data_IF_372171818564
#
_entry.id   IF_372171818564
#
_cell.length_a   1.000
_cell.length_b   1.000
_cell.length_c   1.000
_cell.angle_alpha   90.00
_cell.angle_beta   90.00
_cell.angle_gamma   90.00
#
_symmetry.space_group_name_H-M   'P 1'
#
loop_
_entity.id
_entity.type
_entity.pdbx_description
1 polymer ?
#
# COMPACT_ATOMS: atom_id res chain seq x y z
N UNK A 1 -5.78 14.03 -4.73
CA UNK A 1 -5.23 14.30 -3.05
C UNK A 1 -6.46 14.66 -2.45
N UNK A 2 -6.56 16.08 -2.81
CA UNK A 2 -7.26 17.00 -1.94
C UNK A 2 -8.55 16.35 -1.55
N UNK A 3 -9.05 15.59 -2.25
CA UNK A 3 -10.56 14.95 -1.92
C UNK A 3 -10.36 13.66 -0.98
N UNK A 4 -9.40 13.19 -0.48
CA UNK A 4 -9.45 12.17 0.18
C UNK A 4 -8.83 12.97 1.43
N UNK A 5 -8.64 13.77 1.60
CA UNK A 5 -7.80 14.74 3.55
C UNK A 5 -9.05 14.88 3.97
N UNK A 6 -9.47 14.62 5.17
CA UNK A 6 -10.14 14.65 6.44
C UNK A 6 -10.26 16.14 7.22
N UNK A 7 -8.51 16.86 6.09
CA UNK A 7 -8.42 18.56 6.52
C UNK A 7 -9.81 19.18 5.93
N UNK A 8 -9.72 20.60 6.33
CA UNK A 8 -10.55 21.61 5.88
C UNK A 8 -9.71 22.17 5.05
N UNK A 9 -9.80 22.73 3.80
CA UNK A 9 -8.86 23.65 3.51
C UNK A 9 -9.02 25.17 2.57
N UNK A 10 -8.99 26.06 3.95
CA UNK A 10 -8.98 27.27 3.69
C UNK A 10 -8.34 28.00 3.05
N UNK A 11 -9.29 28.17 1.35
CA UNK A 11 -8.56 29.10 0.28
C UNK A 11 -8.15 30.19 0.35
N UNK A 12 -7.02 31.06 -0.29
CA UNK A 12 -6.67 32.56 0.02
C UNK A 12 -5.94 32.73 -1.27
N UNK A 13 -5.67 34.12 -1.27
CA UNK A 13 -5.27 34.78 -2.68
C UNK A 13 -3.75 34.15 -3.09
N UNK A 14 -3.32 33.87 -1.63
CA UNK A 14 -2.17 32.95 -1.69
C UNK A 14 -1.82 31.85 -2.26
N UNK A 15 -3.13 30.87 -2.31
CA UNK A 15 -3.41 29.63 -3.18
C UNK A 15 -2.96 29.39 -4.10
N UNK A 16 -2.19 28.54 -4.17
CA UNK A 16 -1.87 27.75 -5.55
C UNK A 16 -2.81 28.03 -6.77
N UNK A 17 -2.57 28.27 -7.49
CA UNK A 17 -4.07 28.62 -8.66
C UNK A 17 -4.56 26.55 -9.07
N UNK A 18 -3.65 26.13 -9.33
CA UNK A 18 -4.28 24.73 -9.65
C UNK A 18 -5.17 23.85 -8.02
N UNK A 19 -5.16 24.68 -7.20
CA UNK A 19 -6.16 24.53 -5.91
C UNK A 19 -7.30 25.37 -5.60
N UNK A 20 -6.72 26.33 -6.68
CA UNK A 20 -8.53 27.38 -6.80
C UNK A 20 -9.40 26.82 -8.00
N UNK A 21 -8.30 25.89 -8.73
CA UNK A 21 -9.27 25.54 -9.94
C UNK A 21 -10.38 24.43 -9.55
N UNK A 22 -9.71 23.49 -8.52
CA UNK A 22 -10.69 22.68 -7.90
C UNK A 22 -11.39 22.94 -6.55
N UNK A 23 -11.48 24.46 -6.51
CA UNK A 23 -11.26 24.42 -4.50
C UNK A 23 -13.32 24.25 -4.92
N UNK A 24 -14.16 24.40 -5.60
CA UNK A 24 -15.51 24.44 -5.68
C UNK A 24 -15.98 22.90 -6.01
N UNK A 25 -15.53 21.60 -6.36
CA UNK A 25 -15.68 20.72 -6.91
C UNK A 25 -15.04 19.63 -5.77
N UNK A 26 -13.63 19.87 -5.44
CA UNK A 26 -13.34 19.34 -4.24
C UNK A 26 -14.79 18.95 -2.88
N UNK A 27 -15.60 19.92 -2.86
CA UNK A 27 -16.63 19.11 -1.19
C UNK A 27 -17.17 18.02 -1.76
N UNK A 28 -17.73 17.82 -3.21
CA UNK A 28 -18.24 16.99 -4.10
C UNK A 28 -17.68 16.13 -3.57
N UNK A 29 -16.21 15.78 -4.34
CA UNK A 29 -15.34 14.67 -4.53
C UNK A 29 -15.12 13.89 -2.79
N UNK A 30 -15.03 15.26 -1.89
CA UNK A 30 -14.82 14.13 -0.53
C UNK A 30 -15.80 13.58 -0.29
N UNK A 31 -17.38 14.11 -0.54
CA UNK A 31 -18.67 13.63 -0.34
C UNK A 31 -18.62 12.17 -1.08
N UNK A 32 -18.00 11.81 -2.32
CA UNK A 32 -18.06 11.07 -2.93
C UNK A 32 -17.04 9.95 -2.46
N UNK A 33 -15.90 10.18 -1.99
CA UNK A 33 -14.96 9.53 -1.27
C UNK A 33 -15.45 9.05 -0.14
N UNK A 34 -15.40 9.63 0.92
CA UNK A 34 -16.61 9.40 2.39
C UNK A 34 -17.44 8.13 2.21
N UNK A 35 -18.35 8.07 1.02
CA UNK A 35 -19.64 7.22 0.62
C UNK A 35 -18.81 6.01 0.05
N UNK A 36 -17.48 6.18 -0.99
CA UNK A 36 -17.09 5.02 -1.03
C UNK A 36 -16.45 4.16 -0.40
N UNK A 37 -16.04 4.63 0.73
CA UNK A 37 -15.22 3.90 1.82
C UNK A 37 -16.40 3.27 2.95
N UNK A 38 -17.44 4.45 2.83
CA UNK A 38 -18.82 3.98 3.98
C UNK A 38 -19.23 2.31 3.18
N UNK A 39 -19.50 2.25 2.08
CA UNK A 39 -20.13 1.42 1.13
C UNK A 39 -18.84 -0.14 1.31
N UNK A 40 -17.72 0.27 1.09
CA UNK A 40 -16.53 -0.93 1.18
C UNK A 40 -16.83 -1.37 2.49
N UNK A 41 -16.65 -0.73 3.43
CA UNK A 41 -17.07 -1.32 5.17
C UNK A 41 -18.07 -2.07 5.32
N UNK A 42 -19.19 -1.67 4.64
CA UNK A 42 -20.56 -2.47 4.28
C UNK A 42 -20.88 -3.42 3.25
N UNK A 43 -20.20 -3.43 2.54
CA UNK A 43 -19.39 -4.83 1.72
C UNK A 43 -19.25 -5.84 2.71
N UNK A 44 -19.90 -7.28 2.35
CA UNK A 44 -20.02 -8.70 2.95
C UNK A 44 -18.34 -8.95 3.17
N UNK A 45 -17.25 -9.37 4.31
CA UNK A 45 -16.03 -9.86 4.46
C UNK A 45 -16.11 -10.69 2.87
N UNK A 46 -14.66 -11.17 2.32
CA UNK A 46 -14.58 -11.92 1.89
C UNK A 46 -14.31 -13.42 2.36
N UNK A 47 -14.80 -14.11 2.23
CA UNK A 47 -14.27 -15.93 2.87
C UNK A 47 -12.48 -15.60 2.92
N UNK A 48 -11.77 -16.12 3.35
CA UNK A 48 -10.00 -17.17 3.31
C UNK A 48 -10.40 -17.98 1.98
N UNK A 49 -11.54 -18.75 1.66
CA UNK A 49 -11.48 -19.65 0.41
C UNK A 49 -11.43 -18.60 -1.31
N UNK A 50 -12.38 -17.58 -0.77
CA UNK A 50 -12.34 -16.56 -2.16
C UNK A 50 -11.51 -15.44 -2.48
N UNK A 51 -10.40 -15.62 -1.33
CA UNK A 51 -9.08 -14.68 -1.43
C UNK A 51 -8.37 -15.83 -2.04
N UNK A 52 -8.14 -16.85 -1.45
CA UNK A 52 -6.85 -17.83 -1.69
C UNK A 52 -7.49 -18.12 -3.24
N UNK A 53 -8.57 -18.25 -3.66
CA UNK A 53 -8.73 -18.65 -5.08
C UNK A 53 -8.68 -17.72 -5.47
N UNK A 54 -8.77 -16.56 -6.10
CA UNK A 54 -8.69 -14.92 -6.25
C UNK A 54 -7.12 -14.55 -6.76
N UNK A 55 -6.37 -15.18 -6.18
CA UNK A 55 -4.67 -14.63 -5.36
C UNK A 55 -4.34 -15.82 -6.36
N UNK A 56 -4.50 -17.19 -6.38
CA UNK A 56 -3.95 -18.45 -7.04
C UNK A 56 -4.55 -18.47 -8.33
N UNK A 57 -5.28 -17.41 -9.17
CA UNK A 57 -6.07 -17.29 -10.25
C UNK A 57 -5.16 -16.32 -10.94
N UNK A 58 -4.42 -14.63 -9.94
CA UNK A 58 -3.60 -14.22 -10.09
C UNK A 58 -2.27 -14.43 -10.68
N UNK A 59 -1.45 -14.95 -9.83
CA UNK A 59 -0.58 -16.00 -9.59
C UNK A 59 -0.78 -16.91 -10.87
N UNK A 60 -1.41 -17.37 -11.46
CA UNK A 60 -1.35 -18.42 -12.84
C UNK A 60 -1.00 -17.22 -13.48
N UNK A 61 -2.08 -16.73 -14.34
CA UNK A 61 -2.06 -15.16 -15.01
C UNK A 61 -0.78 -14.76 -15.03
N UNK A 62 -0.41 -14.49 -14.09
CA UNK A 62 1.41 -13.50 -14.66
C UNK A 62 2.70 -14.36 -13.97
N UNK A 63 2.44 -15.63 -13.75
CA UNK A 63 3.58 -16.46 -13.60
C UNK A 63 4.85 -16.41 -15.06
N UNK A 64 4.76 -16.09 -15.82
CA UNK A 64 5.08 -16.16 -17.33
C UNK A 64 5.60 -14.56 -17.26
N UNK A 65 5.11 -14.08 -17.05
CA UNK A 65 5.29 -12.15 -17.13
C UNK A 65 6.59 -11.95 -16.41
N UNK A 66 7.16 -12.58 -15.22
CA UNK A 66 7.85 -12.33 -14.37
C UNK A 66 8.91 -12.52 -14.79
N UNK A 67 10.32 -12.02 -14.70
CA UNK A 67 11.79 -12.75 -14.87
C UNK A 67 12.18 -12.67 -13.38
N UNK A 68 12.04 -13.20 -12.55
CA UNK A 68 12.20 -14.55 -11.06
C UNK A 68 13.69 -14.25 -11.42
N UNK A 69 14.31 -14.64 -12.10
CA UNK A 69 16.28 -15.13 -12.15
C UNK A 69 16.18 -13.32 -11.91
N UNK A 70 16.30 -12.53 -12.61
CA UNK A 70 16.66 -11.52 -12.39
C UNK A 70 16.41 -10.53 -11.02
N UNK A 71 14.98 -11.10 -11.04
CA UNK A 71 14.64 -10.51 -9.48
C UNK A 71 15.31 -10.94 -8.33
N UNK A 72 15.84 -12.01 -8.35
CA UNK A 72 16.70 -12.89 -7.36
C UNK A 72 17.74 -12.52 -7.38
N UNK A 73 18.43 -12.49 -8.30
CA UNK A 73 19.83 -11.72 -8.65
C UNK A 73 19.89 -10.29 -7.97
N UNK A 74 19.08 -9.15 -8.13
CA UNK A 74 18.97 -7.84 -6.81
C UNK A 74 18.78 -8.22 -6.06
N UNK A 75 17.65 -9.17 -5.35
CA UNK A 75 17.75 -9.07 -3.75
C UNK A 75 18.97 -9.76 -3.39
N UNK A 76 19.66 -11.09 -4.12
CA UNK A 76 20.63 -11.46 -3.44
C UNK A 76 22.35 -10.38 -3.24
N UNK A 77 21.83 -9.30 -3.93
CA UNK A 77 22.58 -7.79 -3.63
C UNK A 77 22.51 -7.41 -2.13
N UNK A 78 21.19 -7.16 -1.90
CA UNK A 78 21.28 -6.59 -1.06
C UNK A 78 21.11 -7.87 0.53
N UNK A 79 20.88 -8.94 0.26
CA UNK A 79 21.14 -9.82 1.38
C UNK A 79 22.36 -10.45 2.15
N UNK A 80 23.45 -9.52 0.70
CA UNK A 80 24.82 -10.04 0.47
C UNK A 80 24.99 -8.51 1.23
N UNK A 81 24.81 -7.41 0.88
CA UNK A 81 24.91 -5.78 1.48
C UNK A 81 24.70 -5.91 3.21
N UNK A 82 23.32 -6.67 3.82
CA UNK A 82 23.62 -6.41 4.66
C UNK A 82 23.63 -7.75 5.82
N UNK A 83 23.98 -8.50 5.00
CA UNK A 83 24.47 -9.87 5.29
C UNK A 83 24.80 -10.18 7.42
N UNK A 84 25.69 -9.76 7.59
CA UNK A 84 25.77 -9.25 8.65
C UNK A 84 24.70 -9.00 10.13
N UNK A 85 23.68 -8.17 9.43
CA UNK A 85 22.52 -7.36 10.44
C UNK A 85 21.80 -8.85 10.08
N UNK A 86 21.22 -8.95 8.98
CA UNK A 86 20.16 -10.26 8.83
C UNK A 86 21.02 -11.56 9.67
N UNK A 87 22.11 -11.90 9.58
CA UNK A 87 22.62 -13.07 10.93
C UNK A 87 22.59 -12.67 11.62
N UNK A 88 22.83 -11.27 12.38
CA UNK A 88 22.93 -11.05 13.49
C UNK A 88 21.19 -10.95 14.31
N UNK A 89 20.35 -10.52 13.22
CA UNK A 89 18.97 -10.58 13.21
C UNK A 89 18.29 -12.27 13.50
N UNK A 90 18.46 -13.35 12.43
CA UNK A 90 18.10 -14.38 12.74
C UNK A 90 19.02 -14.97 13.97
N UNK A 91 19.74 -14.90 13.89
CA UNK A 91 20.54 -15.24 15.54
C UNK A 91 19.74 -14.96 16.90
N UNK A 92 19.99 -13.64 16.48
CA UNK A 92 19.09 -12.80 17.71
C UNK A 92 17.49 -13.75 18.14
N UNK A 93 16.63 -13.68 17.14
CA UNK A 93 15.42 -14.49 16.77
C UNK A 93 15.64 -15.91 18.03
N UNK A 94 16.67 -16.54 17.02
CA UNK A 94 16.51 -18.00 17.16
C UNK A 94 17.16 -17.98 18.53
N UNK A 95 17.85 -17.46 19.31
CA UNK A 95 18.25 -17.50 20.89
C UNK A 95 17.46 -16.31 21.38
N UNK A 96 16.61 -15.72 20.82
CA UNK A 96 15.15 -15.28 21.87
C UNK A 96 15.82 -14.20 22.82
N UNK A 97 16.72 -13.26 21.75
CA UNK A 97 17.05 -12.01 22.68
C UNK A 97 16.15 -11.07 22.32
N UNK A 98 15.00 -11.38 22.97
CA UNK A 98 13.84 -10.34 23.65
C UNK A 98 15.02 -9.49 24.46
N UNK A 99 14.92 -8.30 24.23
CA UNK A 99 15.53 -7.09 25.15
C UNK A 99 14.81 -6.14 24.69
N UNK A 100 13.66 -5.65 25.24
CA UNK A 100 12.36 -5.14 25.58
C UNK A 100 11.01 -5.69 25.70
#
# INVERSE_FOLDING_TARGET
MDSCTTAEHKLGRDSPINKLLYARDIPRYKQMVERYYADIRQTISASDQEMNSALAELSRNYSGELNYLVALHELYKYINKYYDQVSFHSVACLVGWNNK
#
